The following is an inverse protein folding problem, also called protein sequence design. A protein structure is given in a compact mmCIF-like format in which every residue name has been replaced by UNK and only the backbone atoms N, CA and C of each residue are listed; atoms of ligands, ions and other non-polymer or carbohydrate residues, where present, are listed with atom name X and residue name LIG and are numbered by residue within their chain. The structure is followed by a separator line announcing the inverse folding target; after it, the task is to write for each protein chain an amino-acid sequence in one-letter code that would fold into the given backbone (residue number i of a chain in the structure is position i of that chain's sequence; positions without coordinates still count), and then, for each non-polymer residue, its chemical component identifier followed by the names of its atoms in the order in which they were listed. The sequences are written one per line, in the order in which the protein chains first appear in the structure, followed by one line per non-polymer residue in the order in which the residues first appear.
data_IF_368335951682
#
_entry.id   IF_368335951682
#
_cell.length_a   1.000
_cell.length_b   1.000
_cell.length_c   1.000
_cell.angle_alpha   90.00
_cell.angle_beta   90.00
_cell.angle_gamma   90.00
#
_symmetry.space_group_name_H-M   'P 1'
#
loop_
_entity.id
_entity.type
_entity.pdbx_description
1 polymer ?
#
# COMPACT_ATOMS: atom_id res chain seq x y z
N UNK A 1 5.48 -5.57 12.37
CA UNK A 1 4.97 -7.04 12.53
C UNK A 1 5.55 -7.36 13.42
N UNK A 2 4.43 -7.75 14.18
CA UNK A 2 5.40 -9.07 15.70
C UNK A 2 4.34 -10.85 15.17
N UNK A 3 5.39 -11.40 15.28
CA UNK A 3 4.96 -13.02 15.41
C UNK A 3 3.95 -13.48 16.10
N UNK A 4 2.98 -13.83 16.00
CA UNK A 4 2.17 -14.54 16.73
C UNK A 4 2.65 -15.45 18.40
N UNK A 5 3.66 -16.02 17.89
CA UNK A 5 4.63 -16.31 19.25
C UNK A 5 4.85 -15.93 20.01
N UNK A 6 4.88 -14.52 19.42
CA UNK A 6 5.59 -13.68 20.48
C UNK A 6 5.02 -12.81 21.34
N UNK A 7 3.88 -13.45 20.81
CA UNK A 7 2.62 -12.89 21.83
C UNK A 7 2.51 -12.97 23.35
N UNK A 8 2.83 -12.75 24.45
CA UNK A 8 2.81 -13.44 25.78
C UNK A 8 1.11 -13.29 26.18
N UNK A 9 0.42 -13.96 26.94
CA UNK A 9 -1.29 -14.07 27.02
C UNK A 9 -0.77 -14.52 28.38
N UNK A 10 -1.78 -13.62 29.05
CA UNK A 10 -2.01 -13.77 30.82
C UNK A 10 -3.71 -13.39 30.80
N UNK A 11 -3.77 -14.84 32.13
CA UNK A 11 -5.44 -14.17 32.25
C UNK A 11 -5.04 -12.91 33.16
N UNK A 12 -4.27 -12.58 33.89
CA UNK A 12 -3.79 -11.12 34.57
C UNK A 12 -4.30 -10.01 33.12
N UNK A 13 -5.28 -9.24 33.47
CA UNK A 13 -5.32 -8.20 32.47
C UNK A 13 -4.96 -6.62 33.07
N UNK A 14 -4.41 -6.80 34.10
CA UNK A 14 -4.09 -5.93 35.35
C UNK A 14 -2.91 -4.59 34.59
N UNK A 15 -1.48 -5.58 34.17
CA UNK A 15 -0.41 -4.90 33.62
C UNK A 15 -0.61 -5.22 32.13
N UNK A 16 -1.24 -5.62 30.91
CA UNK A 16 -1.39 -6.00 29.87
C UNK A 16 -1.55 -4.96 28.89
N UNK A 17 -0.37 -4.62 27.75
CA UNK A 17 -0.61 -3.39 27.03
C UNK A 17 -2.06 -3.43 26.12
N UNK A 18 -2.81 -4.85 25.57
CA UNK A 18 -3.84 -5.20 25.42
C UNK A 18 -4.54 -5.91 25.96
N UNK A 19 -5.67 -5.66 25.93
CA UNK A 19 -6.98 -6.81 26.49
C UNK A 19 -7.93 -7.14 25.42
N UNK A 20 -7.88 -8.24 25.11
CA UNK A 20 -9.16 -9.08 24.52
C UNK A 20 -9.38 -10.28 24.49
N UNK A 21 -10.52 -10.47 23.88
CA UNK A 21 -11.85 -11.60 23.95
C UNK A 21 -11.40 -13.25 22.87
N UNK A 22 -10.85 -13.90 23.34
CA UNK A 22 -10.62 -15.28 22.10
C UNK A 22 -12.10 -15.28 21.72
N UNK A 23 -11.79 -15.62 20.67
CA UNK A 23 -12.84 -15.41 19.29
C UNK A 23 -12.61 -16.95 18.53
N UNK A 24 -11.33 -17.51 18.51
CA UNK A 24 -11.30 -18.65 17.90
C UNK A 24 -10.33 -19.25 18.76
N UNK A 25 -9.90 -20.38 19.06
CA UNK A 25 -9.10 -21.57 19.66
C UNK A 25 -9.05 -22.93 18.56
N UNK A 26 -8.04 -23.29 18.02
CA UNK A 26 -7.36 -24.41 17.58
C UNK A 26 -6.00 -24.86 17.50
N UNK A 27 -5.90 -25.91 18.13
CA UNK A 27 -4.82 -27.16 18.43
C UNK A 27 -4.38 -27.10 16.98
N UNK A 28 -3.00 -26.97 16.82
CA UNK A 28 -2.45 -27.49 15.23
C UNK A 28 -1.03 -28.44 15.52
N UNK A 29 -1.44 -29.58 16.29
CA UNK A 29 -0.89 -30.80 16.91
C UNK A 29 0.21 -29.91 18.01
N UNK A 30 1.14 -29.20 18.26
CA UNK A 30 2.05 -28.71 18.87
C UNK A 30 1.27 -27.64 19.66
N UNK A 31 1.04 -26.65 19.18
CA UNK A 31 0.37 -25.47 19.95
C UNK A 31 -1.12 -24.96 19.48
N UNK A 32 -1.46 -24.05 20.05
CA UNK A 32 -2.76 -23.60 19.83
C UNK A 32 -2.62 -21.76 19.01
N UNK A 33 -3.33 -22.36 18.10
CA UNK A 33 -3.75 -20.88 17.21
C UNK A 33 -4.90 -20.13 17.47
N UNK A 34 -4.79 -18.94 18.07
CA UNK A 34 -5.68 -18.40 18.76
C UNK A 34 -5.84 -16.66 17.98
N UNK A 35 -7.29 -16.43 17.83
CA UNK A 35 -7.79 -15.36 17.45
C UNK A 35 -8.17 -14.77 18.92
N UNK A 36 -7.93 -13.37 18.57
CA UNK A 36 -8.87 -12.54 19.93
C UNK A 36 -8.82 -10.93 19.46
N UNK A 37 -10.04 -10.97 20.10
CA UNK A 37 -10.66 -9.48 19.13
C UNK A 37 -10.46 -8.95 20.56
N UNK A 38 -10.15 -7.43 20.31
CA UNK A 38 -10.24 -6.09 21.45
C UNK A 38 -11.36 -5.09 21.56
N UNK A 39 -11.66 -4.60 22.29
CA UNK A 39 -13.10 -3.48 22.72
C UNK A 39 -13.48 -2.91 20.80
N UNK A 40 -11.56 -2.56 20.73
CA UNK A 40 -11.82 -1.42 19.36
C UNK A 40 -12.13 -2.43 18.25
N UNK A 41 -12.15 -3.65 17.94
CA UNK A 41 -11.97 -3.93 16.99
C UNK A 41 -10.63 -4.36 16.59
N UNK A 42 -9.63 -4.42 16.93
CA UNK A 42 -8.69 -5.06 16.04
C UNK A 42 -8.20 -6.41 16.45
N UNK A 43 -7.98 -7.20 15.60
CA UNK A 43 -7.66 -8.99 15.71
C UNK A 43 -6.08 -8.99 15.87
N UNK A 44 -5.61 -10.20 17.12
CA UNK A 44 -4.64 -10.49 17.27
C UNK A 44 -4.58 -12.11 16.81
N UNK A 45 -3.80 -12.47 15.98
CA UNK A 45 -2.92 -14.30 15.67
C UNK A 45 -2.35 -14.47 16.70
N UNK A 46 -2.58 -15.34 17.75
CA UNK A 46 -1.65 -15.77 18.82
C UNK A 46 -1.14 -17.79 18.52
N UNK A 47 0.07 -17.71 18.92
CA UNK A 47 0.43 -18.86 19.04
C UNK A 47 0.65 -19.18 20.54
N UNK A 48 0.16 -20.03 21.48
CA UNK A 48 0.59 -19.79 22.38
C UNK A 48 0.56 -22.09 22.94
N UNK A 49 1.52 -22.49 23.65
CA UNK A 49 1.14 -23.92 24.06
C UNK A 49 0.34 -24.48 25.06
N UNK A 50 0.00 -23.01 25.75
CA UNK A 50 -1.56 -23.18 26.53
C UNK A 50 -2.82 -22.24 25.91
N UNK A 51 -3.54 -23.70 26.22
CA UNK A 51 -5.31 -22.97 25.76
C UNK A 51 -5.55 -22.15 26.63
N UNK A 52 -6.52 -21.22 25.77
CA UNK A 52 -7.64 -20.64 26.54
C UNK A 52 -8.81 -20.73 25.62
N UNK A 53 -9.80 -20.36 26.78
CA UNK A 53 -10.94 -20.91 25.86
C UNK A 53 -11.62 -19.68 24.78
N UNK A 54 -12.86 -20.10 23.91
CA UNK A 54 -13.35 -19.02 23.16
C UNK A 54 -14.46 -18.45 23.94
N UNK A 55 -14.31 -16.92 24.19
CA UNK A 55 -15.09 -16.02 24.68
C UNK A 55 -14.56 -15.89 26.15
N UNK A 56 -12.87 -16.39 26.63
CA UNK A 56 -12.35 -16.03 27.38
C UNK A 56 -11.25 -14.31 27.27
N UNK A 57 -11.52 -13.78 28.45
CA UNK A 57 -10.59 -12.48 28.47
C UNK A 57 -9.44 -12.72 28.82
N UNK A 58 -8.82 -11.84 27.89
CA UNK A 58 -7.03 -12.17 28.19
C UNK A 58 -6.35 -10.90 27.99
N UNK A 59 -5.44 -10.87 28.64
CA UNK A 59 -4.50 -9.62 28.72
C UNK A 59 -3.27 -9.76 27.29
N UNK A 60 -2.88 -9.30 26.37
CA UNK A 60 -1.68 -9.60 25.64
C UNK A 60 -0.49 -8.94 25.71
N UNK A 61 0.59 -8.64 25.54
CA UNK A 61 1.97 -8.37 26.08
C UNK A 61 3.05 -8.27 24.87
N UNK A 62 3.61 -7.81 24.48
CA UNK A 62 4.89 -7.72 23.34
C UNK A 62 5.78 -7.06 23.63
N UNK A 63 7.18 -7.62 24.03
CA UNK A 63 8.45 -7.11 24.47
C UNK A 63 8.53 -6.27 23.31
N UNK A 64 9.39 -5.40 23.67
CA UNK A 64 9.93 -4.07 21.99
C UNK A 64 10.98 -4.95 21.34
N UNK A 65 11.83 -5.73 21.92
CA UNK A 65 12.59 -6.49 21.26
C UNK A 65 12.11 -7.62 19.88
N UNK A 66 10.44 -7.92 20.23
CA UNK A 66 10.20 -8.84 19.17
C UNK A 66 9.18 -7.69 17.99
N UNK A 67 9.12 -6.34 18.04
CA UNK A 67 8.56 -5.64 17.23
C UNK A 67 9.50 -5.04 16.42
N UNK A 68 8.84 -5.94 15.40
CA UNK A 68 9.67 -6.03 13.88
C UNK A 68 9.35 -4.71 13.31
N UNK A 69 10.04 -3.30 13.05
CA UNK A 69 9.29 -2.02 12.32
C UNK A 69 9.75 -2.35 10.46
N UNK A 70 8.94 -2.68 10.00
CA UNK A 70 9.27 -2.86 8.66
C UNK A 70 8.91 -1.89 7.68
N UNK A 71 9.46 -1.49 6.87
CA UNK A 71 8.68 0.13 5.80
C UNK A 71 8.21 -0.86 4.92
N UNK A 72 6.60 -0.39 4.95
CA UNK A 72 5.65 -0.82 4.71
C UNK A 72 5.96 -0.96 2.82
N UNK A 73 5.92 -1.81 1.99
CA UNK A 73 6.30 -2.11 0.46
C UNK A 73 5.26 -0.48 -0.23
N UNK A 74 6.06 -0.06 -1.40
CA UNK A 74 4.59 0.77 -1.62
C UNK A 74 4.70 0.21 -2.73
N UNK A 75 3.20 0.72 -2.77
CA UNK A 75 1.97 -0.15 -4.04
C UNK A 75 1.58 0.55 -4.86
N UNK A 76 2.20 2.27 -4.47
CA UNK A 76 1.29 3.09 -5.33
C UNK A 76 2.78 4.22 -5.80
N UNK A 77 2.24 4.86 -7.08
CA UNK A 77 3.18 5.69 -7.26
C UNK A 77 2.72 6.87 -6.81
N UNK A 78 3.55 7.82 -6.67
CA UNK A 78 3.69 9.02 -5.97
C UNK A 78 3.79 10.24 -6.80
N UNK A 79 3.29 11.14 -7.44
CA UNK A 79 3.60 12.40 -7.76
C UNK A 79 3.14 13.60 -7.68
N UNK A 80 4.01 14.71 -7.81
CA UNK A 80 3.57 16.22 -7.52
C UNK A 80 2.52 16.75 -8.89
N UNK A 81 1.16 16.84 -8.59
CA UNK A 81 0.81 17.27 -9.90
C UNK A 81 0.71 18.85 -9.75
N UNK A 82 0.88 19.30 -11.16
CA UNK A 82 0.51 20.76 -11.10
C UNK A 82 -0.86 20.83 -10.95
N UNK A 83 -1.83 22.09 -10.51
CA UNK A 83 -2.71 22.56 -10.12
C UNK A 83 -3.27 23.81 -11.15
N UNK A 84 -3.98 23.30 -12.08
CA UNK A 84 -4.33 24.11 -12.92
C UNK A 84 -5.68 25.27 -12.70
N UNK A 85 -5.73 26.54 -13.24
CA UNK A 85 -6.79 27.41 -12.48
C UNK A 85 -8.11 27.01 -13.17
N UNK A 86 -8.08 25.96 -14.05
CA UNK A 86 -9.29 25.46 -14.89
C UNK A 86 -10.33 24.29 -14.24
N UNK A 87 -9.56 23.53 -13.56
CA UNK A 87 -9.99 22.27 -12.19
C UNK A 87 -9.57 21.31 -12.99
N UNK A 88 -8.20 21.16 -13.79
CA UNK A 88 -7.35 20.14 -14.00
C UNK A 88 -6.06 20.22 -13.43
N UNK A 89 -5.35 19.33 -13.28
CA UNK A 89 -4.14 19.05 -12.57
C UNK A 89 -3.38 17.52 -14.08
N UNK A 90 -1.81 18.28 -13.62
CA UNK A 90 -1.05 17.89 -14.31
C UNK A 90 0.18 17.34 -14.39
N UNK A 91 0.44 16.27 -14.53
CA UNK A 91 1.47 15.45 -14.41
C UNK A 91 1.65 14.38 -15.54
N UNK A 92 3.17 13.99 -15.39
CA UNK A 92 3.39 13.28 -16.85
C UNK A 92 2.99 13.85 -17.91
N UNK A 93 3.12 14.65 -17.86
CA UNK A 93 2.88 15.60 -19.47
C UNK A 93 1.25 15.19 -19.93
N UNK A 94 0.60 14.96 -18.90
CA UNK A 94 -0.61 14.23 -19.29
C UNK A 94 -1.69 15.20 -18.24
N UNK A 95 -3.07 15.87 -18.72
CA UNK A 95 -3.76 16.39 -18.36
C UNK A 95 -5.05 15.78 -17.67
N UNK A 96 -5.40 15.70 -16.47
CA UNK A 96 -6.51 14.87 -15.96
C UNK A 96 -7.57 16.22 -15.81
N UNK A 97 -8.98 16.03 -16.08
CA UNK A 97 -9.92 16.78 -15.43
C UNK A 97 -10.53 15.90 -13.66
N UNK A 98 -9.72 16.48 -12.91
CA UNK A 98 -10.38 16.08 -11.38
C UNK A 98 -10.59 17.45 -10.15
N UNK A 99 -11.74 17.01 -9.48
CA UNK A 99 -11.98 18.27 -8.64
C UNK A 99 -11.22 17.79 -7.67
N UNK A 100 -10.91 18.90 -6.92
CA UNK A 100 -10.07 18.53 -5.77
C UNK A 100 -11.25 18.51 -4.52
N UNK A 101 -11.02 17.67 -3.62
CA UNK A 101 -11.81 18.03 -2.50
C UNK A 101 -11.50 19.23 -1.65
N UNK A 102 -12.71 19.73 -1.24
CA UNK A 102 -12.41 20.92 -0.32
C UNK A 102 -11.54 20.45 0.82
N UNK A 103 -11.72 19.15 1.62
CA UNK A 103 -10.87 18.90 2.58
C UNK A 103 -9.59 18.76 2.70
N UNK A 104 -9.23 18.54 1.28
CA UNK A 104 -7.54 18.61 0.93
C UNK A 104 -6.91 20.08 0.60
N UNK A 105 -7.89 20.50 0.06
CA UNK A 105 -7.57 22.25 -0.17
C UNK A 105 -5.80 22.73 0.44
N UNK A 106 -5.81 22.60 1.48
CA UNK A 106 -4.91 22.93 2.40
C UNK A 106 -3.71 21.78 2.49
N UNK A 107 -3.84 20.79 1.39
CA UNK A 107 -2.53 20.34 1.09
C UNK A 107 -1.86 20.95 -0.71
N UNK A 108 -2.56 21.59 -1.11
CA UNK A 108 -1.48 22.54 -1.97
C UNK A 108 -0.71 23.02 -1.81
N UNK A 109 0.71 22.72 -2.08
CA UNK A 109 1.94 23.57 -1.92
C UNK A 109 2.17 24.63 -2.92
N UNK A 110 3.27 25.37 -2.61
CA UNK A 110 3.46 25.99 -4.02
C UNK A 110 5.14 25.30 -4.60
N UNK A 111 5.24 25.23 -5.70
CA UNK A 111 6.42 24.51 -6.36
C UNK A 111 7.67 26.24 -6.07
N UNK A 112 9.34 25.58 -6.68
CA UNK A 112 9.78 26.26 -6.60
C UNK A 112 10.36 27.46 -7.67
N UNK A 113 8.62 27.01 -8.71
CA UNK A 113 9.01 27.61 -9.78
C UNK A 113 7.53 28.92 -9.70
N UNK A 114 6.87 28.62 -8.44
CA UNK A 114 5.41 29.69 -7.86
C UNK A 114 4.15 28.79 -8.85
N UNK A 115 4.53 27.27 -9.32
CA UNK A 115 2.66 26.53 -9.69
C UNK A 115 2.81 25.74 -8.49
N UNK A 116 1.43 25.81 -7.91
CA UNK A 116 0.83 25.37 -7.07
C UNK A 116 0.70 24.00 -7.36
N UNK A 117 0.77 22.98 -6.50
CA UNK A 117 0.95 21.31 -6.80
C UNK A 117 0.20 20.57 -5.74
N UNK A 118 -0.08 19.83 -6.02
CA UNK A 118 -0.78 18.61 -5.26
C UNK A 118 -0.41 17.24 -5.09
N UNK A 119 -0.14 16.11 -4.23
CA UNK A 119 0.39 15.16 -4.43
C UNK A 119 -0.75 13.94 -4.63
N UNK A 120 -0.47 13.51 -5.81
CA UNK A 120 -1.05 12.14 -6.17
C UNK A 120 -1.11 11.03 -5.81
N UNK A 121 -1.39 9.67 -6.03
CA UNK A 121 -1.03 8.64 -5.54
C UNK A 121 -2.25 7.59 -7.27
N UNK A 122 -1.15 6.65 -7.50
CA UNK A 122 -1.32 6.14 -8.65
C UNK A 122 -1.28 4.62 -8.40
N UNK A 123 -2.15 3.37 -7.97
CA UNK A 123 -1.72 2.25 -7.84
C UNK A 123 -0.92 1.57 -8.63
N UNK A 124 0.21 0.36 -8.29
CA UNK A 124 0.92 -0.01 -9.76
C UNK A 124 0.38 -0.89 -10.60
N UNK A 125 -0.86 -1.72 -9.84
CA UNK A 125 -1.67 -2.69 -10.63
C UNK A 125 -2.97 -1.79 -11.70
N UNK A 126 -3.25 -0.27 -11.64
CA UNK A 126 -3.83 0.10 -12.16
C UNK A 126 -3.42 0.79 -13.58
N UNK A 127 -2.83 0.95 -13.58
CA UNK A 127 -1.57 1.56 -14.54
C UNK A 127 -1.41 0.41 -16.06
N UNK A 128 -2.21 0.84 -17.30
CA UNK A 128 -2.25 0.05 -18.41
C UNK A 128 -0.77 0.60 -19.40
N UNK A 129 -0.72 -0.76 -20.00
CA UNK A 129 0.69 -0.90 -20.78
C UNK A 129 -0.28 -1.22 -22.13
N UNK A 130 0.68 -0.52 -23.27
CA UNK A 130 0.21 -0.89 -24.78
C UNK A 130 1.88 -1.47 -25.64
N UNK A 131 2.00 -2.54 -26.83
CA UNK A 131 2.72 -2.64 -27.31
C UNK A 131 2.42 -1.46 -28.90
N UNK A 132 1.31 -0.94 -29.15
CA UNK A 132 1.19 0.36 -29.89
C UNK A 132 1.40 1.96 -29.36
N UNK A 133 2.12 2.78 -29.10
CA UNK A 133 1.90 4.09 -28.82
C UNK A 133 0.82 4.82 -28.89
N UNK A 134 0.34 4.50 -30.63
CA UNK A 134 -0.95 5.19 -30.62
C UNK A 134 -2.38 5.13 -29.46
N UNK A 135 -2.44 3.81 -28.99
CA UNK A 135 -2.78 3.54 -28.14
C UNK A 135 -2.94 3.89 -26.44
N UNK A 136 -1.69 4.53 -25.93
CA UNK A 136 -1.39 5.20 -24.49
C UNK A 136 -1.52 6.74 -24.93
N UNK A 137 -1.29 7.17 -23.91
CA UNK A 137 -1.35 9.06 -23.46
C UNK A 137 0.56 9.56 -23.72
N UNK A 138 0.96 8.45 -23.25
CA UNK A 138 2.49 8.87 -23.03
C UNK A 138 3.58 7.85 -23.08
N UNK A 139 4.55 7.72 -23.07
CA UNK A 139 5.74 6.56 -23.60
C UNK A 139 7.02 6.40 -22.32
N UNK A 140 7.62 5.57 -22.25
CA UNK A 140 8.56 4.98 -21.64
C UNK A 140 9.03 3.78 -22.01
N UNK A 141 10.38 3.53 -21.71
CA UNK A 141 10.82 2.28 -22.07
C UNK A 141 11.15 1.34 -20.74
N UNK A 142 10.96 0.50 -20.49
CA UNK A 142 11.18 -0.28 -19.26
C UNK A 142 12.38 -0.84 -18.89
N UNK A 143 13.36 0.01 -17.78
CA UNK A 143 14.21 -0.45 -17.66
C UNK A 143 14.61 -2.10 -16.03
N UNK A 144 13.88 -2.55 -15.78
CA UNK A 144 13.77 -3.45 -14.72
C UNK A 144 12.46 -4.21 -14.75
N UNK A 145 12.92 -5.26 -14.65
CA UNK A 145 11.28 -6.05 -14.20
C UNK A 145 11.92 -7.61 -13.37
N UNK A 146 10.99 -7.50 -12.85
CA UNK A 146 10.93 -8.25 -11.08
C UNK A 146 9.75 -9.19 -11.08
N UNK A 147 9.87 -10.66 -11.42
CA UNK A 147 8.74 -11.59 -11.20
C UNK A 147 8.57 -11.77 -9.67
N UNK A 148 7.02 -11.65 -9.11
CA UNK A 148 6.91 -11.30 -7.29
C UNK A 148 6.24 -12.82 -7.29
N UNK A 149 6.02 -13.71 -8.71
CA UNK A 149 5.48 -15.47 -7.96
C UNK A 149 4.16 -15.48 -8.66
N UNK A 150 3.36 -14.30 -8.47
CA UNK A 150 1.84 -14.34 -9.37
C UNK A 150 1.84 -12.98 -10.38
N UNK A 151 2.68 -12.19 -10.49
CA UNK A 151 3.01 -10.77 -11.08
C UNK A 151 4.61 -10.23 -11.91
N UNK A 152 4.53 -9.61 -12.50
CA UNK A 152 5.81 -8.84 -13.03
C UNK A 152 5.74 -7.73 -12.27
N UNK A 153 6.46 -6.82 -11.56
CA UNK A 153 6.88 -5.86 -10.81
C UNK A 153 7.64 -4.70 -12.10
N UNK A 154 7.40 -3.93 -12.89
CA UNK A 154 8.29 -3.33 -14.00
C UNK A 154 8.55 -1.55 -13.20
N UNK A 155 9.58 -1.49 -13.52
CA UNK A 155 10.29 0.00 -13.88
C UNK A 155 10.33 0.75 -14.76
N UNK A 156 9.62 1.49 -15.01
CA UNK A 156 9.38 2.31 -16.49
C UNK A 156 10.48 3.67 -16.46
N UNK A 157 11.36 3.76 -17.04
CA UNK A 157 11.74 5.16 -17.54
C UNK A 157 10.78 6.10 -18.60
N UNK A 158 10.46 6.98 -17.78
CA UNK A 158 9.23 7.79 -19.11
C UNK A 158 10.07 8.68 -19.51
N UNK A 159 9.60 8.93 -20.85
CA UNK A 159 10.04 10.30 -21.53
C UNK A 159 10.06 11.48 -21.06
N UNK A 160 9.43 11.68 -19.57
CA UNK A 160 9.03 12.96 -18.86
C UNK A 160 10.31 12.53 -17.89
N UNK A 161 11.31 11.90 -18.07
CA UNK A 161 12.39 11.92 -16.94
C UNK A 161 11.83 11.27 -15.45
N UNK A 162 10.94 10.87 -15.48
CA UNK A 162 9.97 10.15 -14.04
C UNK A 162 9.82 8.74 -13.98
N UNK A 163 10.53 8.02 -13.19
CA UNK A 163 10.53 6.81 -12.87
C UNK A 163 8.58 6.04 -12.60
N UNK A 164 8.13 5.21 -13.38
CA UNK A 164 6.52 4.68 -13.38
C UNK A 164 7.32 3.35 -13.02
N UNK A 165 6.82 2.68 -11.67
CA UNK A 165 6.24 1.57 -10.93
C UNK A 165 4.60 0.84 -11.47
N UNK A 166 4.80 -0.33 -12.56
CA UNK A 166 3.71 -1.16 -12.78
C UNK A 166 4.17 -2.45 -12.68
N UNK A 167 2.57 -2.64 -12.20
CA UNK A 167 2.55 -4.09 -11.38
C UNK A 167 1.48 -4.94 -12.86
N UNK A 168 2.02 -5.81 -13.50
CA UNK A 168 1.17 -6.72 -14.57
C UNK A 168 1.70 -7.78 -14.86
N UNK A 169 0.36 -8.59 -14.94
CA UNK A 169 0.86 -9.99 -15.75
C UNK A 169 1.09 -10.62 -17.14
N UNK A 170 0.87 -9.44 -17.55
CA UNK A 170 1.78 -9.59 -18.93
C UNK A 170 3.03 -9.50 -19.10
N UNK A 171 3.56 -9.92 -20.33
CA UNK A 171 4.96 -10.63 -20.26
C UNK A 171 5.83 -9.47 -20.93
N UNK A 172 6.62 -8.86 -20.66
CA UNK A 172 7.31 -7.66 -21.32
C UNK A 172 9.03 -8.06 -21.10
N UNK A 173 9.31 -7.29 -22.17
CA UNK A 173 11.11 -7.55 -21.85
C UNK A 173 11.59 -6.09 -21.78
N UNK A 174 12.77 -6.65 -21.54
CA UNK A 174 13.37 -5.17 -20.98
C UNK A 174 14.09 -4.54 -21.71
N UNK A 175 13.92 -2.97 -21.91
CA UNK A 175 13.98 -2.00 -22.72
C UNK A 175 12.83 -2.26 -24.02
N UNK A 176 12.07 -2.84 -23.90
CA UNK A 176 10.69 -2.64 -24.66
C UNK A 176 10.23 -1.10 -24.25
N UNK A 177 10.08 -0.43 -25.08
CA UNK A 177 9.26 1.06 -25.54
C UNK A 177 7.75 1.09 -25.66
N UNK A 178 7.39 1.10 -24.43
CA UNK A 178 6.07 1.02 -24.27
C UNK A 178 4.93 2.59 -24.19
N UNK A 179 3.82 2.31 -24.73
CA UNK A 179 2.57 3.08 -24.30
C UNK A 179 2.35 3.05 -23.32
N UNK A 180 1.55 3.79 -22.45
CA UNK A 180 1.27 3.89 -21.05
C UNK A 180 -0.43 4.67 -20.84
N UNK A 181 -1.29 4.57 -19.98
CA UNK A 181 -2.17 5.09 -19.90
C UNK A 181 -2.53 5.22 -18.60
N UNK A 182 -2.61 5.93 -17.60
CA UNK A 182 -3.17 6.12 -16.26
C UNK A 182 -4.40 6.48 -15.81
N UNK A 183 -5.56 5.66 -15.92
CA UNK A 183 -6.88 5.43 -16.35
C UNK A 183 -7.38 6.92 -14.83
N UNK A 184 -8.18 7.75 -15.04
CA UNK A 184 -8.25 8.76 -14.59
C UNK A 184 -8.84 8.88 -13.06
N UNK A 185 -9.85 7.64 -13.12
CA UNK A 185 -10.69 6.93 -11.46
C UNK A 185 -9.50 6.15 -10.97
N UNK A 186 -8.39 5.92 -11.25
CA UNK A 186 -7.30 5.15 -10.77
C UNK A 186 -6.31 6.07 -9.92
N UNK A 187 -6.53 7.46 -9.77
CA UNK A 187 -5.64 8.68 -9.47
C UNK A 187 -6.57 8.85 -8.43
N UNK A 188 -5.60 9.04 -6.87
CA UNK A 188 -6.51 9.77 -5.71
C UNK A 188 -5.49 10.87 -5.49
N UNK A 189 -5.95 12.12 -4.59
CA UNK A 189 -5.01 12.48 -3.78
C UNK A 189 -4.39 11.70 -2.67
N UNK A 190 -3.09 12.38 -1.98
CA UNK A 190 -2.64 12.33 -0.62
C UNK A 190 -2.73 13.33 0.30
#
# INVERSE_FOLDING_TARGET
VIRPEDIEVSTDTTHAQFVGKITSSIFKGVHYEMLAETEKGNEFLIQNYKHFEVGQTIGMSVIPDNIHIMKKERITNTFNAKVNGDGTIEFLGCEYQMEIPEEIKDKIQTDENGNETIRVNVPFNKIELFDNESEGTFTGNISFILYKGDHYHLTIDTDWGEKLYVDTQDVWDLGDHVAITIPQENISFE
#
